data_IF_608290280739
#
_entry.id   IF_608290280739
#
_cell.length_a   1.000
_cell.length_b   1.000
_cell.length_c   1.000
_cell.angle_alpha   90.00
_cell.angle_beta   90.00
_cell.angle_gamma   90.00
#
_symmetry.space_group_name_H-M   'P 1'
#
loop_
_entity.id
_entity.type
_entity.pdbx_description
1 polymer ?
#
# COMPACT_ATOMS: atom_id res chain seq x y z
N UNK A 1 0.58 -14.21 32.67
CA UNK A 1 -0.23 -13.03 32.38
C UNK A 1 -0.07 -12.96 30.49
N UNK A 2 -1.05 -13.25 29.88
CA UNK A 2 -1.30 -13.02 28.46
C UNK A 2 -1.46 -11.63 28.52
N UNK A 3 -0.25 -10.77 26.88
CA UNK A 3 -0.08 -9.72 26.46
C UNK A 3 -1.55 -9.28 25.73
N UNK A 4 -2.42 -7.90 25.98
CA UNK A 4 -3.63 -7.55 25.21
C UNK A 4 -3.39 -8.53 24.17
N UNK A 5 -4.08 -9.58 23.52
CA UNK A 5 -3.88 -9.62 21.44
C UNK A 5 -4.05 -8.53 21.12
N UNK A 6 -2.71 -7.82 20.34
CA UNK A 6 -2.52 -6.52 19.46
C UNK A 6 -3.66 -7.31 18.36
N UNK A 7 -5.18 -7.24 18.58
CA UNK A 7 -6.60 -7.66 17.39
C UNK A 7 -6.59 -5.74 16.88
N UNK A 8 -6.81 -6.15 15.76
CA UNK A 8 -7.38 -4.75 14.87
C UNK A 8 -8.56 -5.41 13.66
N UNK A 9 -9.25 -4.50 13.93
CA UNK A 9 -10.34 -4.83 12.69
C UNK A 9 -9.65 -4.50 10.99
N UNK A 10 -9.87 -5.62 10.38
CA UNK A 10 -9.26 -5.24 9.13
C UNK A 10 -10.76 -5.92 7.83
N UNK A 11 -10.26 -5.48 6.86
CA UNK A 11 -11.51 -5.55 5.52
C UNK A 11 -11.16 -7.17 4.96
N UNK A 12 -11.99 -8.28 4.81
CA UNK A 12 -11.21 -9.11 4.15
C UNK A 12 -12.42 -9.51 2.72
N UNK A 13 -11.51 -9.58 1.68
CA UNK A 13 -12.37 -10.25 0.38
C UNK A 13 -11.88 -11.26 0.28
N UNK A 14 -13.38 -12.03 0.26
CA UNK A 14 -13.50 -13.87 0.55
C UNK A 14 -13.83 -13.66 -1.13
N UNK A 15 -13.65 -13.34 -1.87
CA UNK A 15 -14.52 -13.32 -3.18
C UNK A 15 -13.16 -13.68 -5.01
N UNK A 16 -12.22 -12.46 -4.42
CA UNK A 16 -11.28 -12.68 -5.18
C UNK A 16 -10.17 -13.83 -5.36
N UNK A 17 -10.45 -14.38 -6.52
CA UNK A 17 -9.05 -15.33 -6.22
C UNK A 17 -9.50 -16.69 -5.48
N UNK A 18 -10.07 -17.07 -5.21
CA UNK A 18 -10.95 -17.80 -3.75
C UNK A 18 -11.00 -17.24 -2.47
N UNK A 19 -10.89 -16.04 -2.59
CA UNK A 19 -10.57 -15.36 -0.81
C UNK A 19 -9.65 -15.56 0.09
N UNK A 20 -9.89 -14.63 1.03
CA UNK A 20 -8.90 -15.00 2.04
C UNK A 20 -7.56 -13.57 2.10
N UNK A 21 -8.46 -12.56 1.10
CA UNK A 21 -7.20 -11.36 1.15
C UNK A 21 -7.39 -10.44 2.21
N UNK A 22 -6.93 -10.29 2.93
CA UNK A 22 -6.62 -9.16 4.10
C UNK A 22 -6.19 -8.02 3.06
N UNK A 23 -7.42 -6.86 2.86
CA UNK A 23 -7.05 -4.96 2.30
C UNK A 23 -6.76 -4.50 3.45
N UNK A 24 -5.34 -3.68 3.21
CA UNK A 24 -4.55 -3.13 3.49
C UNK A 24 -4.79 -1.51 2.83
N UNK A 25 -5.19 -1.41 1.89
CA UNK A 25 -5.00 -0.20 1.29
C UNK A 25 -6.46 -0.39 0.58
N UNK A 26 -7.03 0.58 -0.17
CA UNK A 26 -8.18 0.57 -0.83
C UNK A 26 -8.14 2.17 -1.27
N UNK A 27 -8.27 2.20 -2.78
CA UNK A 27 -8.60 3.62 -3.22
C UNK A 27 -10.60 3.29 -3.87
N UNK A 28 -10.95 4.39 -4.39
CA UNK A 28 -12.20 4.33 -4.83
C UNK A 28 -13.10 5.41 -5.13
N UNK A 29 -13.44 6.43 -4.37
CA UNK A 29 -13.88 7.24 -5.22
C UNK A 29 -13.05 9.02 -4.30
N UNK A 30 -12.10 9.04 -3.87
CA UNK A 30 -11.33 10.33 -3.31
C UNK A 30 -11.76 10.57 -1.56
N UNK A 31 -12.87 9.63 -1.35
CA UNK A 31 -13.23 10.51 -0.05
C UNK A 31 -12.24 11.08 1.41
N UNK A 32 -11.32 10.23 0.89
CA UNK A 32 -10.16 10.09 2.23
C UNK A 32 -8.78 10.73 1.24
N UNK A 33 -8.26 11.85 2.11
CA UNK A 33 -6.58 12.35 1.80
C UNK A 33 -5.74 11.77 2.57
N UNK A 34 -4.63 11.05 0.86
CA UNK A 34 -3.43 10.50 1.63
C UNK A 34 -2.66 10.82 1.40
N UNK A 35 -2.76 12.43 1.73
CA UNK A 35 -1.44 13.33 1.77
C UNK A 35 -1.32 13.46 3.49
N UNK A 36 -0.58 12.25 4.17
CA UNK A 36 -0.43 12.62 5.59
C UNK A 36 0.79 12.06 6.12
N UNK A 37 0.92 12.52 7.26
CA UNK A 37 2.12 12.48 8.13
C UNK A 37 2.63 11.45 8.53
N UNK A 38 4.15 10.91 8.87
CA UNK A 38 4.72 9.60 8.94
C UNK A 38 4.01 8.48 10.00
N UNK A 39 3.27 9.51 11.24
CA UNK A 39 2.36 9.23 12.20
C UNK A 39 1.03 8.23 11.95
N UNK A 40 0.39 9.06 10.85
CA UNK A 40 -0.58 8.63 10.48
C UNK A 40 -0.56 7.32 9.58
N UNK A 41 0.73 7.48 8.91
CA UNK A 41 0.86 6.38 8.01
C UNK A 41 1.31 5.16 8.73
N UNK A 42 1.95 5.45 10.11
CA UNK A 42 2.59 4.22 10.52
C UNK A 42 1.09 3.82 11.52
N UNK A 43 0.23 4.34 12.04
CA UNK A 43 -0.93 3.95 12.90
C UNK A 43 -2.40 3.09 11.63
N UNK A 44 -2.27 4.13 10.75
CA UNK A 44 -3.29 4.07 9.55
C UNK A 44 -4.16 4.97 9.78
N UNK A 45 -5.40 5.38 8.76
CA UNK A 45 -6.02 5.87 8.62
C UNK A 45 -7.00 5.49 7.33
N UNK A 46 -8.09 6.52 7.44
CA UNK A 46 -10.08 6.10 6.52
C UNK A 46 -10.49 4.64 7.46
N UNK A 47 -11.49 4.38 6.96
CA UNK A 47 -11.87 3.09 7.50
C UNK A 47 -12.11 2.29 6.41
N UNK A 48 -12.19 0.77 6.93
CA UNK A 48 -11.76 -0.13 6.53
C UNK A 48 -12.93 -1.02 5.69
N UNK A 49 -14.29 -0.41 5.31
CA UNK A 49 -14.69 -0.92 4.01
C UNK A 49 -15.08 0.27 3.08
N UNK A 50 -14.70 1.25 3.77
CA UNK A 50 -14.36 2.93 2.79
C UNK A 50 -12.51 2.90 2.43
N UNK A 51 -12.53 3.73 2.30
CA UNK A 51 -10.60 3.78 1.51
C UNK A 51 -9.97 4.32 2.60
N UNK A 52 -8.73 3.80 2.60
CA UNK A 52 -8.03 3.95 4.14
C UNK A 52 -6.51 3.05 3.71
N UNK A 53 -5.70 3.30 4.32
CA UNK A 53 -4.58 2.77 4.97
C UNK A 53 -4.45 1.82 6.37
N UNK A 54 -4.02 0.80 6.17
CA UNK A 54 -4.37 0.03 7.35
C UNK A 54 -3.42 0.71 8.28
N UNK A 55 -2.38 1.19 7.90
CA UNK A 55 -0.82 1.29 9.11
C UNK A 55 0.49 0.50 9.04
N UNK A 56 1.64 1.40 8.57
CA UNK A 56 2.88 0.66 8.37
C UNK A 56 3.19 -0.82 9.66
N UNK A 57 2.78 -0.16 10.95
CA UNK A 57 3.16 -1.05 12.01
C UNK A 57 1.95 -2.18 11.97
N UNK A 58 1.32 -2.05 11.17
CA UNK A 58 0.06 -3.41 11.55
C UNK A 58 0.79 -4.14 9.97
N UNK A 59 0.72 -3.22 9.19
CA UNK A 59 1.62 -4.46 8.06
C UNK A 59 2.45 -5.04 8.29
N UNK A 60 3.72 -4.56 8.75
CA UNK A 60 4.92 -4.71 9.11
C UNK A 60 4.99 -6.27 10.13
N UNK A 61 3.53 -6.03 10.92
CA UNK A 61 3.02 -7.69 12.09
C UNK A 61 2.91 -8.58 11.10
N UNK A 62 1.79 -8.73 9.99
CA UNK A 62 0.80 -9.00 9.36
C UNK A 62 1.88 -9.83 8.29
N UNK A 63 2.76 -9.19 7.69
CA UNK A 63 3.62 -9.74 6.39
C UNK A 63 5.02 -10.43 6.59
N UNK A 64 5.05 -10.06 8.03
CA UNK A 64 6.51 -11.27 9.00
C UNK A 64 5.65 -11.83 9.41
N UNK A 65 4.29 -12.63 9.51
CA UNK A 65 4.04 -14.03 10.38
C UNK A 65 4.36 -14.60 9.70
N UNK A 66 4.54 -15.09 8.28
CA UNK A 66 4.66 -16.12 7.52
C UNK A 66 5.26 -15.77 6.57
N UNK A 67 4.73 -16.37 5.01
CA UNK A 67 4.90 -16.62 3.85
C UNK A 67 3.24 -15.72 3.22
N UNK A 68 3.77 -14.43 2.72
CA UNK A 68 2.50 -13.57 2.50
C UNK A 68 2.97 -13.32 0.68
N UNK A 69 1.72 -13.65 0.19
CA UNK A 69 1.51 -12.76 -1.06
C UNK A 69 1.05 -11.21 -1.09
N UNK A 70 1.39 -10.32 -1.89
CA UNK A 70 0.50 -9.33 -2.60
C UNK A 70 -0.15 -9.18 -3.67
N UNK A 71 -1.58 -9.12 -3.36
CA UNK A 71 -2.14 -8.51 -4.54
C UNK A 71 -2.76 -6.90 -4.90
N UNK A 72 -2.01 -6.74 -5.95
CA UNK A 72 -3.10 -5.20 -6.33
C UNK A 72 -3.49 -5.26 -7.42
N UNK A 73 -5.07 -5.16 -7.14
CA UNK A 73 -6.44 -4.72 -8.50
C UNK A 73 -6.46 -3.32 -8.23
N UNK A 74 -6.50 -2.98 -9.66
CA UNK A 74 -7.15 -1.61 -10.85
C UNK A 74 -7.58 -1.42 -11.45
N UNK A 75 -8.48 -0.87 -11.38
CA UNK A 75 -9.65 -0.42 -12.68
C UNK A 75 -9.49 1.14 -13.19
N UNK A 76 -9.19 1.01 -14.66
CA UNK A 76 -9.85 2.55 -14.89
C UNK A 76 -10.79 3.13 -15.12
N UNK A 77 -10.61 4.23 -15.89
CA UNK A 77 -11.91 5.05 -15.73
C UNK A 77 -12.75 4.61 -17.25
N UNK A 78 -12.45 3.58 -17.69
CA UNK A 78 -13.02 3.20 -18.85
C UNK A 78 -13.64 1.04 -18.31
N UNK A 79 -13.47 1.17 -17.30
CA UNK A 79 -14.17 0.01 -16.00
C UNK A 79 -13.24 -1.15 -17.11
N UNK A 80 -11.80 -0.71 -17.11
CA UNK A 80 -10.74 -2.12 -17.44
C UNK A 80 -9.99 -2.69 -15.88
N UNK A 81 -10.77 -3.71 -15.96
CA UNK A 81 -9.78 -4.09 -14.68
C UNK A 81 -8.10 -5.02 -15.25
N UNK A 82 -7.79 -4.63 -14.20
CA UNK A 82 -5.77 -5.11 -13.88
C UNK A 82 -5.03 -5.62 -12.63
N UNK A 83 -4.37 -6.38 -12.62
CA UNK A 83 -3.89 -7.06 -11.91
C UNK A 83 -2.40 -6.93 -11.88
N UNK A 84 -1.44 -6.85 -10.52
CA UNK A 84 -0.77 -7.56 -10.26
C UNK A 84 -0.46 -8.25 -9.21
N UNK A 85 0.09 -9.76 -9.52
CA UNK A 85 0.46 -10.37 -7.64
C UNK A 85 2.11 -10.78 -7.75
N UNK A 86 2.42 -10.46 -6.72
CA UNK A 86 3.98 -10.32 -6.35
C UNK A 86 3.21 -12.01 -4.97
N UNK A 87 4.27 -12.90 -5.50
CA UNK A 87 4.67 -14.61 -4.53
C UNK A 87 4.84 -13.88 -3.22
N UNK A 88 5.87 -13.27 -3.33
CA UNK A 88 6.51 -12.37 -1.51
C UNK A 88 6.28 -11.00 -1.84
N UNK A 89 5.73 -11.35 -0.09
CA UNK A 89 5.93 -10.01 0.37
C UNK A 89 5.58 -9.35 1.70
N UNK A 90 6.56 -8.87 1.75
CA UNK A 90 6.94 -7.88 3.31
C UNK A 90 7.51 -6.76 3.14
N UNK A 91 6.98 -6.40 4.49
CA UNK A 91 8.14 -4.71 4.73
C UNK A 91 8.95 -5.19 5.69
N UNK A 92 9.87 -4.46 6.46
CA UNK A 92 10.70 -4.28 7.06
C UNK A 92 9.98 -3.62 8.47
N UNK A 93 10.62 -2.83 9.67
CA UNK A 93 10.22 -2.58 10.85
C UNK A 93 10.56 -1.27 10.80
N UNK A 94 9.72 -0.58 11.91
CA UNK A 94 9.73 1.23 11.73
C UNK A 94 11.90 1.69 11.66
N UNK A 95 12.43 1.08 12.37
CA UNK A 95 13.69 1.24 12.53
C UNK A 95 14.38 1.40 11.06
N UNK A 96 13.79 0.08 10.35
CA UNK A 96 14.31 -0.16 8.94
C UNK A 96 13.12 0.91 7.78
N UNK A 97 12.40 1.96 8.60
CA UNK A 97 11.14 2.84 7.71
C UNK A 97 10.15 2.26 6.83
N UNK A 98 10.22 0.62 7.50
CA UNK A 98 8.96 -0.19 6.99
C UNK A 98 9.72 -0.50 5.21
N UNK A 99 10.59 -0.69 5.20
CA UNK A 99 11.31 -0.59 4.17
C UNK A 99 10.68 -2.41 2.62
N UNK A 100 10.41 -1.84 1.75
CA UNK A 100 9.43 -2.95 1.14
C UNK A 100 10.58 -3.96 0.65
N UNK A 101 9.51 -5.28 0.67
CA UNK A 101 10.65 -6.56 0.03
C UNK A 101 9.29 -7.13 -0.73
N UNK A 102 9.39 -7.24 -2.68
CA UNK A 102 8.76 -8.01 -3.15
C UNK A 102 9.17 -8.83 -4.00
N UNK A 103 8.64 -10.22 -4.24
CA UNK A 103 9.46 -10.88 -5.51
C UNK A 103 8.33 -11.90 -6.11
N UNK A 104 9.11 -12.48 -7.24
CA UNK A 104 7.92 -13.23 -8.01
C UNK A 104 6.51 -12.43 -8.33
N UNK A 105 6.62 -11.52 -9.52
CA UNK A 105 5.92 -10.76 -10.29
C UNK A 105 5.32 -12.10 -11.24
N UNK A 106 3.49 -11.54 -11.47
CA UNK A 106 2.77 -11.98 -12.11
C UNK A 106 1.50 -11.06 -12.51
N UNK A 107 0.77 -11.52 -13.18
CA UNK A 107 -0.67 -10.89 -14.01
C UNK A 107 -1.00 -9.90 -15.00
N UNK A 108 -1.38 -8.71 -15.14
CA UNK A 108 -1.94 -8.28 -16.42
C UNK A 108 -1.28 -7.01 -16.59
N UNK A 109 -1.03 -6.57 -15.33
CA UNK A 109 0.60 -5.06 -16.01
C UNK A 109 1.73 -5.57 -16.24
N UNK A 110 2.52 -4.28 -16.02
CA UNK A 110 3.72 -4.42 -16.08
C UNK A 110 4.33 -4.24 -14.67
N UNK A 111 5.15 -5.11 -14.08
CA UNK A 111 6.24 -5.08 -13.05
C UNK A 111 6.58 -3.49 -12.63
N UNK A 112 6.42 -3.16 -11.33
CA UNK A 112 6.67 -1.36 -11.16
C UNK A 112 7.47 -1.50 -9.61
N UNK A 113 6.54 -2.38 -9.26
CA UNK A 113 7.52 -2.82 -7.72
C UNK A 113 9.00 -3.54 -7.40
N UNK A 114 9.00 -4.81 -8.50
CA UNK A 114 10.04 -5.78 -8.23
C UNK A 114 11.46 -4.69 -8.68
N UNK A 115 11.02 -4.22 -9.87
CA UNK A 115 12.47 -3.48 -10.67
C UNK A 115 13.26 -1.90 -10.05
N UNK A 116 11.87 -1.45 -9.70
CA UNK A 116 12.21 -0.07 -9.45
C UNK A 116 11.68 0.25 -7.85
N UNK A 117 10.63 -0.02 -6.76
CA UNK A 117 10.24 -0.07 -5.78
C UNK A 117 10.99 -0.96 -4.32
N UNK A 118 11.19 -2.10 -5.20
CA UNK A 118 11.54 -2.86 -4.06
C UNK A 118 13.18 -2.49 -3.15
N UNK A 119 12.85 -2.82 -2.49
CA UNK A 119 14.51 -2.81 -1.46
C UNK A 119 14.11 -0.94 -0.77
N UNK A 120 13.45 -0.20 -1.63
CA UNK A 120 13.23 1.11 -1.16
C UNK A 120 12.29 1.23 0.75
N UNK A 121 13.11 2.27 0.80
CA UNK A 121 12.63 2.63 2.43
C UNK A 121 10.85 3.85 2.33
N UNK A 122 10.09 3.50 2.97
CA UNK A 122 8.97 4.48 3.17
C UNK A 122 9.64 5.58 3.51
N UNK A 123 8.74 6.66 2.98
CA UNK A 123 8.65 7.92 3.53
C UNK A 123 7.22 8.57 2.86
N UNK A 124 7.35 9.96 3.39
CA UNK A 124 6.00 10.70 3.93
C UNK A 124 6.06 11.78 3.45
N UNK A 125 5.52 13.18 3.53
CA UNK A 125 6.04 14.42 2.93
C UNK A 125 6.65 14.83 4.35
N UNK A 126 6.55 14.84 5.54
CA UNK A 126 6.99 15.23 6.30
C UNK A 126 8.36 14.71 6.76
N UNK A 127 9.23 13.69 6.54
CA UNK A 127 9.91 13.27 6.43
C UNK A 127 11.07 13.96 6.03
N UNK A 128 10.83 14.90 4.67
CA UNK A 128 12.06 15.29 4.15
C UNK A 128 12.82 15.14 2.79
N UNK A 129 11.33 13.67 2.51
CA UNK A 129 11.96 13.16 1.22
C UNK A 129 10.85 14.23 0.04
N UNK A 130 11.50 14.75 -0.75
CA UNK A 130 11.02 15.76 -2.16
C UNK A 130 9.76 14.82 -2.91
N UNK A 131 9.98 13.84 -3.14
CA UNK A 131 8.96 12.94 -3.61
C UNK A 131 7.66 12.89 -2.89
N UNK A 132 7.84 12.35 -1.84
CA UNK A 132 6.68 12.49 -0.64
C UNK A 132 5.99 13.87 -0.94
N UNK A 133 6.90 14.51 -0.89
CA UNK A 133 6.40 16.01 -0.70
C UNK A 133 5.62 16.79 -1.85
N UNK A 134 5.70 16.47 -3.13
CA UNK A 134 5.20 16.63 -4.43
C UNK A 134 4.03 16.18 -4.89
N UNK A 135 4.59 14.33 -4.21
CA UNK A 135 3.32 13.27 -4.97
C UNK A 135 2.09 13.57 -3.49
N UNK A 136 2.16 14.19 -2.41
CA UNK A 136 1.24 14.60 -1.21
C UNK A 136 0.69 13.02 -1.09
N UNK A 137 1.88 12.19 -0.52
CA UNK A 137 1.56 10.97 -0.56
C UNK A 137 2.98 10.53 1.13
N UNK A 138 2.39 9.31 1.10
CA UNK A 138 3.12 8.68 1.86
C UNK A 138 3.60 7.14 0.80
N UNK A 139 5.11 6.54 0.53
CA UNK A 139 5.26 5.41 -0.39
C UNK A 139 6.54 5.27 -0.41
N UNK A 140 6.72 3.94 -1.08
CA UNK A 140 7.94 3.76 -1.44
C UNK A 140 8.94 4.35 -2.38
N UNK A 141 9.47 5.51 -2.05
CA UNK A 141 9.85 6.38 -3.17
C UNK A 141 11.45 6.06 -3.37
N UNK A 142 11.86 5.57 -4.66
CA UNK A 142 13.19 5.91 -5.24
C UNK A 142 13.39 7.05 -5.65
N UNK A 143 13.50 7.22 -7.07
CA UNK A 143 13.78 8.37 -8.06
C UNK A 143 12.38 8.92 -8.47
N UNK A 144 11.38 9.49 -7.12
CA UNK A 144 10.02 9.33 -6.92
C UNK A 144 9.70 7.85 -7.14
N UNK A 145 9.08 7.66 -8.42
CA UNK A 145 7.87 6.43 -8.43
C UNK A 145 7.92 6.47 -9.89
N UNK A 146 7.69 5.13 -10.40
CA UNK A 146 6.94 4.54 -11.76
C UNK A 146 5.61 4.28 -11.21
N UNK A 147 4.80 3.78 -10.04
CA UNK A 147 3.56 3.89 -9.69
C UNK A 147 3.71 4.30 -8.24
N UNK A 148 2.87 5.14 -8.10
CA UNK A 148 2.20 5.71 -7.19
C UNK A 148 0.57 5.21 -6.15
N UNK A 149 0.49 4.21 -5.73
CA UNK A 149 -1.43 3.79 -5.30
C UNK A 149 -1.67 4.61 -4.35
N UNK A 150 -1.15 5.73 -3.20
CA UNK A 150 -1.43 6.36 -2.39
C UNK A 150 -1.59 8.01 -3.18
N UNK A 151 -1.24 8.13 -4.23
CA UNK A 151 -1.27 9.52 -4.84
C UNK A 151 -2.63 10.01 -4.80
N UNK A 152 -2.52 11.24 -5.35
CA UNK A 152 -3.62 12.00 -5.33
C UNK A 152 -4.71 11.29 -6.10
N UNK A 153 -6.35 11.77 -5.90
CA UNK A 153 -7.23 11.19 -6.95
C UNK A 153 -7.83 11.59 -7.78
N UNK A 154 -7.59 11.53 -8.85
CA UNK A 154 -7.96 12.70 -10.01
C UNK A 154 -9.14 12.12 -10.33
N UNK A 155 -10.21 12.68 -10.30
CA UNK A 155 -11.77 11.75 -10.71
C UNK A 155 -11.56 12.25 -12.25
N UNK A 156 -11.78 11.14 -13.18
CA UNK A 156 -11.93 10.83 -14.66
C UNK A 156 -10.46 10.44 -14.73
N UNK A 157 -9.40 10.70 -14.09
CA UNK A 157 -7.81 9.78 -14.78
C UNK A 157 -6.96 10.99 -15.48
N UNK A 158 -8.12 11.34 -16.06
CA UNK A 158 -6.83 13.08 -16.80
C UNK A 158 -6.36 14.00 -15.71
N UNK A 159 -5.54 14.48 -15.42
CA UNK A 159 -4.89 15.38 -15.10
C UNK A 159 -3.73 16.01 -15.88
N UNK A 160 -4.02 17.33 -14.97
CA UNK A 160 -2.53 18.57 -15.89
C UNK A 160 -1.77 19.03 -15.15
#
# INVERSE_FOLDING_TARGET
VMSPSNTFPVYCDMETDGGGWTVFQRRRDGSVSFNRAWLEYRDGFGEQRGEHWLGNQKLHQLSNQGHYSLRVDMQDWSHAHRHALYQSFRIDGEENQYRLHVAGFSGTVEDSFGWYHDQHRFSTPDTGNICAEISHSGWWFHQCFYANLNGVYYKGGRYS
#
